data_IF_537584432131
#
_entry.id   IF_537584432131
#
_cell.length_a   1.000
_cell.length_b   1.000
_cell.length_c   1.000
_cell.angle_alpha   90.00
_cell.angle_beta   90.00
_cell.angle_gamma   90.00
#
_symmetry.space_group_name_H-M   'P 1'
#
loop_
_entity.id
_entity.type
_entity.pdbx_description
1 polymer ?
#
# COMPACT_ATOMS: atom_id res chain seq x y z
N UNK A 1 -38.63 74.63 -9.40
CA UNK A 1 -39.08 73.77 -9.59
C UNK A 1 -37.85 72.15 -9.00
N UNK A 2 -37.97 71.74 -8.02
CA UNK A 2 -37.08 71.11 -7.49
C UNK A 2 -36.78 70.01 -8.13
N UNK A 3 -35.23 69.79 -8.79
CA UNK A 3 -35.04 67.94 -9.36
C UNK A 3 -34.30 67.78 -8.11
N UNK A 4 -35.44 66.97 -7.31
CA UNK A 4 -34.70 65.70 -6.56
C UNK A 4 -34.47 63.95 -7.33
N UNK A 5 -33.27 64.12 -7.38
CA UNK A 5 -32.20 63.35 -8.07
C UNK A 5 -32.31 62.22 -6.85
N UNK A 6 -33.35 61.01 -7.54
CA UNK A 6 -33.25 59.82 -6.47
C UNK A 6 -32.47 58.52 -6.50
N UNK A 7 -31.61 59.04 -5.57
CA UNK A 7 -30.24 58.01 -5.38
C UNK A 7 -30.95 56.85 -4.40
N UNK A 8 -30.76 55.83 -5.64
CA UNK A 8 -31.57 54.31 -5.17
C UNK A 8 -29.54 53.79 -4.74
N UNK A 9 -30.00 54.39 -3.49
CA UNK A 9 -28.59 53.04 -2.89
C UNK A 9 -28.43 51.43 -2.72
N UNK A 10 -28.56 50.69 -3.85
CA UNK A 10 -28.39 49.63 -4.03
C UNK A 10 -27.86 48.83 -2.66
N UNK A 11 -28.87 48.05 -1.83
CA UNK A 11 -29.12 47.47 -0.54
C UNK A 11 -27.54 46.36 -0.56
N UNK A 12 -26.24 46.82 0.13
CA UNK A 12 -24.81 46.00 0.18
C UNK A 12 -25.08 44.82 0.46
N UNK A 13 -24.64 43.91 -0.76
CA UNK A 13 -25.22 42.71 -1.16
C UNK A 13 -24.45 41.81 0.10
N UNK A 14 -25.25 41.20 1.23
CA UNK A 14 -24.43 40.49 2.35
C UNK A 14 -23.10 39.66 1.66
N UNK A 15 -22.33 40.04 3.16
CA UNK A 15 -20.71 39.43 2.93
C UNK A 15 -21.07 38.11 3.49
N UNK A 16 -20.25 36.78 2.88
CA UNK A 16 -20.05 35.42 3.16
C UNK A 16 -19.21 35.68 5.01
N UNK A 17 -19.64 34.92 6.23
CA UNK A 17 -18.92 35.46 7.31
C UNK A 17 -17.23 34.75 7.23
N UNK A 18 -16.62 35.56 7.85
CA UNK A 18 -15.22 35.26 7.87
C UNK A 18 -14.83 33.33 8.40
N UNK A 19 -15.35 33.16 8.88
CA UNK A 19 -15.14 31.88 9.18
C UNK A 19 -15.34 30.63 8.65
N UNK A 20 -15.32 30.83 7.61
CA UNK A 20 -16.03 30.22 5.99
C UNK A 20 -14.56 30.28 5.14
N UNK A 21 -13.99 31.55 5.37
CA UNK A 21 -12.75 31.45 5.01
C UNK A 21 -11.94 30.43 5.74
N UNK A 22 -11.77 30.61 6.93
CA UNK A 22 -11.13 29.85 7.84
C UNK A 22 -11.46 27.95 7.60
N UNK A 23 -12.65 27.63 7.26
CA UNK A 23 -12.91 26.70 7.19
C UNK A 23 -12.59 25.77 6.14
N UNK A 24 -12.60 27.12 5.03
CA UNK A 24 -11.54 26.68 3.77
C UNK A 24 -10.35 26.37 3.42
N UNK A 25 -9.51 27.43 4.34
CA UNK A 25 -8.48 27.10 4.99
C UNK A 25 -7.98 26.05 5.34
N UNK A 26 -8.70 25.58 6.35
CA UNK A 26 -8.52 24.19 6.80
C UNK A 26 -8.94 22.74 5.58
N UNK A 27 -9.25 22.95 4.81
CA UNK A 27 -8.98 22.05 3.51
C UNK A 27 -7.41 21.49 3.25
N UNK A 28 -6.70 22.09 3.59
CA UNK A 28 -5.22 22.06 3.10
C UNK A 28 -4.81 20.91 4.03
N UNK A 29 -5.58 20.89 5.15
CA UNK A 29 -5.16 19.83 6.24
C UNK A 29 -5.12 18.16 5.67
N UNK A 30 -4.11 17.39 5.44
CA UNK A 30 -3.89 16.18 4.93
C UNK A 30 -5.47 15.50 5.88
N UNK A 31 -5.96 14.59 5.23
CA UNK A 31 -6.92 13.67 5.99
C UNK A 31 -8.22 14.67 6.86
N UNK A 32 -8.05 15.20 7.33
CA UNK A 32 -9.38 16.17 7.55
C UNK A 32 -9.81 17.00 6.73
N UNK A 33 -8.85 17.78 5.92
CA UNK A 33 -8.97 18.82 4.88
C UNK A 33 -10.28 17.94 4.31
N UNK A 34 -10.69 16.99 3.57
CA UNK A 34 -12.12 16.86 3.29
C UNK A 34 -12.92 17.36 3.80
N UNK A 35 -13.19 16.84 4.85
CA UNK A 35 -14.31 17.30 5.67
C UNK A 35 -14.58 18.62 5.99
N UNK A 36 -13.79 19.41 5.89
CA UNK A 36 -13.89 21.21 6.12
C UNK A 36 -13.87 21.78 4.71
N UNK A 37 -13.37 21.02 3.93
CA UNK A 37 -13.60 21.58 2.19
C UNK A 37 -15.18 21.08 1.84
N UNK A 38 -15.76 19.88 2.17
CA UNK A 38 -16.89 20.11 1.63
C UNK A 38 -17.93 21.10 2.65
N UNK A 39 -17.74 20.98 3.93
CA UNK A 39 -18.66 21.65 4.63
C UNK A 39 -18.18 23.46 4.18
N UNK A 40 -17.16 23.83 3.77
CA UNK A 40 -16.69 25.19 3.05
C UNK A 40 -17.93 25.24 2.40
N UNK A 41 -17.29 24.25 0.84
CA UNK A 41 -18.10 24.53 -0.06
C UNK A 41 -19.58 25.09 -0.58
N UNK A 42 -20.58 23.68 1.01
CA UNK A 42 -22.17 23.66 0.75
C UNK A 42 -21.88 24.99 1.36
N UNK A 43 -21.37 25.32 2.37
CA UNK A 43 -21.91 26.89 2.73
C UNK A 43 -21.73 27.52 1.81
N UNK A 44 -20.28 27.33 0.41
CA UNK A 44 -20.21 28.61 -0.51
C UNK A 44 -21.53 28.71 -1.56
N UNK A 45 -22.42 27.19 -1.97
CA UNK A 45 -23.08 27.27 -2.84
C UNK A 45 -24.61 27.66 -2.29
N UNK A 46 -24.46 27.41 -0.87
CA UNK A 46 -25.86 28.12 -0.25
C UNK A 46 -25.88 29.49 -0.34
N UNK A 47 -24.32 29.92 -0.08
CA UNK A 47 -24.41 31.38 0.20
C UNK A 47 -24.03 32.10 -1.58
N UNK A 48 -24.21 31.39 -2.65
CA UNK A 48 -23.74 32.04 -3.64
C UNK A 48 -24.08 33.50 -4.15
N UNK A 49 -24.84 34.24 -3.96
CA UNK A 49 -25.29 35.54 -4.16
C UNK A 49 -24.33 36.20 -3.38
N UNK A 50 -23.93 36.14 -1.98
CA UNK A 50 -23.10 36.62 -1.67
C UNK A 50 -21.47 36.72 -1.73
N UNK A 51 -21.41 38.12 -1.43
CA UNK A 51 -19.42 38.21 -1.70
C UNK A 51 -19.05 37.74 -1.20
N UNK A 52 -18.15 37.17 -2.01
CA UNK A 52 -16.82 35.94 -1.66
C UNK A 52 -17.11 34.58 -1.08
N UNK A 53 -18.46 33.99 -1.97
CA UNK A 53 -18.41 32.59 -1.98
C UNK A 53 -18.01 31.89 -3.18
N UNK A 54 -17.44 32.49 -3.94
CA UNK A 54 -16.85 32.30 -5.36
C UNK A 54 -15.49 32.11 -4.72
N UNK A 55 -15.04 32.72 -3.57
CA UNK A 55 -13.32 33.04 -3.11
C UNK A 55 -13.40 31.94 -2.53
N UNK A 56 -14.18 31.63 -1.49
CA UNK A 56 -14.39 30.78 -0.57
C UNK A 56 -14.45 28.98 -0.97
N UNK A 57 -15.21 28.93 -2.15
CA UNK A 57 -15.64 27.54 -3.12
C UNK A 57 -14.23 27.36 -3.49
N UNK A 58 -13.80 28.24 -4.26
CA UNK A 58 -12.23 28.35 -4.52
C UNK A 58 -11.25 27.43 -3.81
N UNK A 59 -10.87 28.45 -2.86
CA UNK A 59 -9.73 27.88 -2.05
C UNK A 59 -10.09 26.49 -1.55
N UNK A 60 -11.63 25.89 -0.93
CA UNK A 60 -12.11 25.19 -0.17
C UNK A 60 -11.66 23.50 -1.70
N UNK A 61 -12.09 24.16 -2.73
CA UNK A 61 -11.60 23.19 -4.29
C UNK A 61 -10.01 22.80 -4.47
N UNK A 62 -9.39 24.24 -4.14
CA UNK A 62 -8.15 23.58 -4.39
C UNK A 62 -7.43 23.22 -3.38
N UNK A 63 -7.73 22.85 -1.98
CA UNK A 63 -7.21 22.26 -0.95
C UNK A 63 -8.09 20.82 -0.97
N UNK A 64 -9.17 20.56 -1.07
CA UNK A 64 -9.25 19.67 -1.57
C UNK A 64 -8.42 18.66 -2.84
N UNK A 65 -8.77 19.13 -3.94
CA UNK A 65 -7.58 18.61 -4.98
C UNK A 65 -5.93 18.32 -4.64
N UNK A 66 -5.92 19.33 -3.74
CA UNK A 66 -3.99 19.18 -3.24
C UNK A 66 -4.19 17.68 -2.43
N UNK A 67 -5.38 17.39 -1.36
CA UNK A 67 -5.55 16.31 -0.56
C UNK A 67 -5.91 15.34 -1.67
N UNK A 68 -6.13 14.86 -2.63
CA UNK A 68 -6.91 13.84 -3.44
C UNK A 68 -5.67 13.99 -4.32
N UNK A 69 -4.96 14.84 -5.15
CA UNK A 69 -3.71 14.60 -5.68
C UNK A 69 -2.40 13.96 -4.96
N UNK A 70 -2.28 14.25 -3.41
CA UNK A 70 -1.04 14.05 -2.61
C UNK A 70 -1.45 12.20 -2.05
N UNK A 71 -2.62 12.15 -2.10
CA UNK A 71 -3.19 11.28 -1.74
C UNK A 71 -3.04 9.85 -2.99
N UNK A 72 -3.49 10.35 -3.96
CA UNK A 72 -3.49 9.59 -5.55
C UNK A 72 -2.34 9.75 -6.42
N UNK A 73 -1.16 10.09 -5.51
CA UNK A 73 0.37 10.40 -6.00
C UNK A 73 0.82 8.76 -5.03
N UNK A 74 0.59 9.09 -3.47
CA UNK A 74 1.00 8.20 -2.44
C UNK A 74 0.65 6.37 -2.87
N UNK A 75 -0.82 6.69 -3.61
CA UNK A 75 -1.56 5.48 -3.92
C UNK A 75 -0.92 4.88 -5.12
N UNK A 76 -0.40 5.64 -6.10
CA UNK A 76 -0.06 5.33 -7.34
C UNK A 76 1.34 4.98 -7.14
N UNK A 77 2.31 5.73 -6.52
CA UNK A 77 3.63 5.33 -6.72
C UNK A 77 4.14 4.34 -5.41
N UNK A 78 2.82 4.06 -4.47
CA UNK A 78 2.94 3.13 -3.64
C UNK A 78 2.77 1.58 -4.09
N UNK A 79 1.58 1.55 -5.05
CA UNK A 79 0.66 0.31 -5.25
C UNK A 79 0.87 0.18 -6.40
N UNK A 80 0.34 1.25 -7.52
CA UNK A 80 0.35 1.01 -9.01
C UNK A 80 1.65 1.23 -9.42
N UNK A 81 2.72 2.01 -9.40
CA UNK A 81 3.93 1.93 -9.95
C UNK A 81 5.08 1.00 -9.48
N UNK A 82 5.64 0.25 -10.35
CA UNK A 82 6.68 -1.03 -10.72
C UNK A 82 7.94 0.16 -10.73
N UNK A 83 8.75 -0.54 -9.88
CA UNK A 83 10.07 -0.04 -9.24
C UNK A 83 10.19 1.01 -8.45
N UNK A 84 9.26 1.14 -7.69
CA UNK A 84 8.91 1.99 -6.43
C UNK A 84 9.31 1.69 -5.45
N UNK A 85 9.31 3.00 -4.14
CA UNK A 85 9.72 2.88 -3.19
C UNK A 85 9.86 1.35 -2.91
N UNK A 86 8.56 1.51 -2.55
CA UNK A 86 7.53 0.26 -1.65
C UNK A 86 8.08 -1.10 -2.25
N UNK A 87 8.45 -0.83 -3.66
CA UNK A 87 9.20 -2.50 -4.51
C UNK A 87 10.33 -3.08 -3.51
N UNK A 88 11.34 -2.20 -3.23
CA UNK A 88 12.62 -2.59 -2.32
C UNK A 88 11.98 -3.12 -0.89
N UNK A 89 11.15 -2.54 -0.51
CA UNK A 89 10.74 -2.99 0.60
C UNK A 89 9.79 -4.01 0.36
N UNK A 90 8.80 -4.55 -0.55
CA UNK A 90 8.64 -5.78 -0.58
C UNK A 90 9.42 -6.81 -1.20
N UNK A 91 10.56 -6.45 -1.64
CA UNK A 91 11.77 -7.61 -1.69
C UNK A 91 12.54 -7.65 -0.66
N UNK A 92 12.79 -6.76 -0.13
CA UNK A 92 13.50 -7.55 1.66
C UNK A 92 12.21 -8.01 2.45
N UNK A 93 11.37 -7.46 2.80
CA UNK A 93 9.89 -8.73 3.32
C UNK A 93 10.23 -10.06 2.82
N UNK A 94 9.91 -10.10 1.36
CA UNK A 94 10.43 -11.36 0.55
C UNK A 94 11.43 -12.15 1.00
N UNK A 95 12.55 -11.53 1.21
CA UNK A 95 13.24 -12.03 1.24
C UNK A 95 13.84 -12.49 3.04
N UNK A 96 13.09 -11.72 3.98
CA UNK A 96 13.25 -11.95 5.29
C UNK A 96 12.40 -13.16 5.88
N UNK A 97 11.09 -13.30 5.32
CA UNK A 97 9.82 -14.30 5.54
C UNK A 97 10.93 -15.74 4.37
N UNK A 98 11.56 -15.71 3.75
CA UNK A 98 11.94 -16.89 2.81
C UNK A 98 13.47 -17.09 3.84
N UNK A 99 13.93 -16.35 4.28
CA UNK A 99 15.27 -17.12 5.52
C UNK A 99 14.27 -17.20 6.70
N UNK A 100 13.61 -17.00 7.34
CA UNK A 100 12.94 -17.46 8.56
C UNK A 100 12.33 -18.70 8.06
N UNK A 101 11.44 -19.06 7.15
CA UNK A 101 10.86 -20.17 6.26
C UNK A 101 12.00 -21.50 6.29
N UNK A 102 13.08 -21.20 5.53
CA UNK A 102 13.99 -22.39 5.96
C UNK A 102 14.57 -22.71 7.03
N UNK A 103 14.18 -21.29 8.17
CA UNK A 103 15.14 -21.62 9.74
C UNK A 103 13.82 -23.08 10.43
N UNK A 104 12.32 -22.44 9.61
CA UNK A 104 11.76 -23.15 10.27
C UNK A 104 11.30 -24.40 10.05
N UNK A 105 11.17 -24.38 8.87
CA UNK A 105 11.68 -25.91 7.60
C UNK A 105 12.66 -26.88 8.38
N UNK A 106 13.65 -26.30 8.37
CA UNK A 106 14.62 -27.20 8.88
C UNK A 106 14.20 -27.79 10.65
N UNK A 107 14.02 -26.88 11.06
CA UNK A 107 13.36 -27.31 12.15
C UNK A 107 12.17 -27.71 12.38
N UNK A 108 10.90 -28.14 11.42
CA UNK A 108 10.41 -29.11 11.37
C UNK A 108 10.46 -30.20 11.22
N UNK A 109 12.04 -30.73 10.18
CA UNK A 109 12.42 -32.11 10.34
C UNK A 109 13.62 -32.13 10.98
N UNK A 110 13.66 -31.55 11.84
CA UNK A 110 14.58 -32.33 13.32
C UNK A 110 13.61 -32.33 14.07
N UNK A 111 12.62 -32.72 14.48
CA UNK A 111 11.18 -32.50 14.93
C UNK A 111 10.63 -34.09 14.26
N UNK A 112 10.13 -34.02 13.27
CA UNK A 112 9.70 -34.57 12.32
C UNK A 112 10.42 -35.86 11.80
N UNK A 113 11.68 -36.08 11.77
CA UNK A 113 12.59 -36.68 10.59
C UNK A 113 12.12 -36.39 9.29
N UNK A 114 11.57 -35.96 8.70
CA UNK A 114 11.30 -35.29 7.35
C UNK A 114 10.59 -33.62 7.18
N UNK A 115 10.72 -33.39 5.85
CA UNK A 115 10.33 -32.23 5.61
C UNK A 115 8.56 -32.06 5.27
N UNK A 116 8.21 -31.09 5.63
CA UNK A 116 6.83 -30.47 5.63
C UNK A 116 6.42 -30.84 4.12
N UNK A 117 5.11 -31.43 3.98
CA UNK A 117 4.61 -32.16 2.61
C UNK A 117 4.03 -30.57 2.17
N UNK A 118 3.96 -29.43 2.82
CA UNK A 118 3.46 -28.34 2.34
C UNK A 118 3.52 -27.43 3.12
N UNK A 119 3.54 -25.64 2.78
CA UNK A 119 4.00 -24.42 3.62
C UNK A 119 2.84 -24.88 5.04
N UNK A 120 1.55 -25.14 4.69
CA UNK A 120 0.29 -24.99 5.32
C UNK A 120 0.78 -26.07 7.07
N UNK A 121 1.04 -27.26 6.08
CA UNK A 121 1.55 -28.18 7.31
C UNK A 121 2.37 -27.91 7.79
N UNK A 122 3.51 -27.35 7.59
CA UNK A 122 4.43 -26.46 8.39
C UNK A 122 3.79 -25.52 9.62
N UNK A 123 3.17 -24.49 9.16
CA UNK A 123 1.51 -23.43 9.34
C UNK A 123 1.02 -24.21 11.15
N UNK A 124 0.38 -25.38 10.32
CA UNK A 124 -0.68 -26.21 11.52
C UNK A 124 0.24 -26.33 12.43
N UNK A 125 1.55 -26.82 12.05
CA UNK A 125 2.45 -28.23 13.51
C UNK A 125 2.40 -26.65 14.24
N UNK A 126 2.58 -25.84 14.02
CA UNK A 126 2.94 -24.79 14.70
C UNK A 126 2.15 -23.42 15.18
N UNK A 127 1.17 -23.71 16.01
CA UNK A 127 -0.24 -22.94 15.73
C UNK A 127 0.10 -21.72 16.45
N UNK A 128 0.91 -21.77 17.83
CA UNK A 128 1.10 -21.25 18.37
C UNK A 128 2.59 -19.52 17.82
N UNK A 129 3.16 -20.18 16.75
CA UNK A 129 3.91 -19.29 16.05
C UNK A 129 3.49 -18.77 14.74
N UNK A 130 3.68 -17.66 14.30
CA UNK A 130 3.30 -16.59 13.63
C UNK A 130 4.18 -17.22 12.15
N UNK A 131 3.77 -18.13 11.57
CA UNK A 131 4.78 -18.54 10.10
C UNK A 131 3.92 -17.76 8.84
N UNK A 132 4.69 -16.44 8.17
CA UNK A 132 4.37 -15.86 7.12
C UNK A 132 4.97 -16.88 5.64
N UNK A 133 3.86 -17.65 5.67
CA UNK A 133 4.09 -18.63 4.05
C UNK A 133 3.16 -18.02 3.01
N UNK A 134 3.07 -16.53 2.87
CA UNK A 134 2.70 -15.64 1.75
C UNK A 134 3.71 -14.76 0.94
N UNK A 135 3.60 -14.84 -0.26
CA UNK A 135 4.79 -14.42 -1.03
C UNK A 135 4.33 -12.55 -1.01
N UNK A 136 5.00 -11.62 0.10
CA UNK A 136 4.74 -10.06 -0.42
C UNK A 136 5.10 -9.69 -1.13
N UNK A 137 6.23 -10.69 -1.84
CA UNK A 137 6.50 -9.88 -3.63
C UNK A 137 5.94 -9.08 -4.30
N UNK A 138 4.63 -9.71 -4.62
CA UNK A 138 4.02 -9.44 -5.55
C UNK A 138 3.11 -7.76 -5.34
N UNK A 139 3.14 -7.06 -6.62
CA UNK A 139 2.32 -5.80 -6.23
C UNK A 139 0.17 -6.13 -5.98
N UNK A 140 -0.10 -5.59 -4.28
CA UNK A 140 -1.39 -5.59 -3.94
C UNK A 140 -2.66 -5.91 -4.62
N UNK A 141 -2.28 -4.93 -5.97
CA UNK A 141 -3.08 -4.80 -6.75
C UNK A 141 -3.16 -5.86 -7.74
N UNK A 142 -2.33 -6.75 -7.96
CA UNK A 142 -2.27 -7.98 -8.93
C UNK A 142 -3.62 -8.72 -8.57
N UNK A 143 -4.00 -8.89 -10.03
CA UNK A 143 -5.67 -9.62 -10.37
C UNK A 143 -5.60 -11.44 -9.47
N UNK A 144 -3.99 -11.34 -9.13
CA UNK A 144 -4.05 -12.78 -8.70
C UNK A 144 -4.25 -12.95 -6.85
N UNK A 145 -4.42 -14.09 -6.47
CA UNK A 145 -5.34 -13.51 -4.93
C UNK A 145 -3.90 -13.82 -4.11
N UNK A 146 -3.22 -13.26 -2.97
CA UNK A 146 -2.13 -13.64 -2.67
C UNK A 146 -2.03 -15.35 -2.52
N UNK A 147 -0.84 -15.14 -3.20
CA UNK A 147 0.12 -16.70 -3.38
C UNK A 147 1.24 -16.73 -2.57
N UNK A 148 1.56 -17.90 -2.26
CA UNK A 148 2.19 -19.02 -1.23
C UNK A 148 3.61 -18.28 -1.75
N UNK A 149 4.73 -18.37 -0.77
CA UNK A 149 5.58 -18.76 -1.34
C UNK A 149 5.75 -20.73 -2.04
N UNK A 150 7.15 -20.39 -3.31
CA UNK A 150 7.35 -21.57 -3.71
C UNK A 150 7.66 -22.65 -3.19
N UNK A 151 7.32 -23.82 -2.47
CA UNK A 151 8.02 -24.90 -1.71
C UNK A 151 7.80 -26.21 -2.59
N UNK A 152 8.67 -27.05 -3.17
CA UNK A 152 8.74 -28.34 -3.31
C UNK A 152 9.89 -29.27 -2.53
N UNK A 153 9.65 -30.23 -2.61
CA UNK A 153 10.14 -30.98 -1.60
C UNK A 153 11.01 -31.50 -3.24
N UNK A 154 12.57 -32.17 -2.85
CA UNK A 154 13.63 -32.58 -4.14
C UNK A 154 13.83 -34.14 -3.27
N UNK A 155 12.99 -35.09 -2.94
CA UNK A 155 13.22 -36.39 -2.20
C UNK A 155 12.90 -36.15 -0.83
N UNK A 156 13.85 -36.41 -0.44
CA UNK A 156 13.99 -36.95 1.13
C UNK A 156 14.72 -35.75 1.87
N UNK A 157 15.76 -35.44 1.14
CA UNK A 157 16.74 -34.82 2.08
C UNK A 157 16.86 -33.18 1.32
N UNK A 158 16.47 -33.09 0.67
CA UNK A 158 15.90 -31.77 -0.39
C UNK A 158 15.09 -31.05 -0.74
N UNK A 159 14.82 -29.71 -0.53
CA UNK A 159 13.96 -28.96 -0.94
C UNK A 159 14.13 -28.06 -1.81
N UNK A 160 12.72 -27.41 -2.54
CA UNK A 160 13.36 -25.85 -3.37
C UNK A 160 12.28 -24.65 -2.11
N UNK A 161 12.85 -23.44 -1.87
CA UNK A 161 11.89 -22.09 -1.85
C UNK A 161 12.48 -21.03 -2.26
N UNK A 162 11.49 -20.80 -2.68
CA UNK A 162 11.41 -19.50 -3.19
C UNK A 162 10.02 -18.44 -3.65
N UNK A 163 10.39 -17.13 -3.75
CA UNK A 163 9.63 -16.22 -4.20
C UNK A 163 9.49 -16.57 -5.40
N UNK A 164 8.22 -16.50 -6.75
CA UNK A 164 8.49 -16.54 -7.48
C UNK A 164 8.07 -15.49 -8.78
N UNK A 165 8.72 -14.42 -8.03
CA UNK A 165 8.45 -12.62 -8.31
C UNK A 165 7.03 -12.05 -9.35
N UNK A 166 7.49 -11.62 -10.12
CA UNK A 166 6.11 -10.93 -10.45
C UNK A 166 5.48 -11.53 -11.70
N UNK A 167 6.52 -12.85 -12.62
CA UNK A 167 5.95 -13.45 -13.69
C UNK A 167 5.42 -14.69 -13.34
N UNK A 168 5.63 -14.56 -11.78
CA UNK A 168 4.63 -16.18 -11.30
C UNK A 168 5.43 -17.33 -11.72
N UNK A 169 6.50 -17.73 -12.49
CA UNK A 169 7.22 -18.79 -12.60
C UNK A 169 8.09 -19.04 -11.33
N UNK A 170 8.26 -20.05 -10.87
CA UNK A 170 9.37 -20.55 -10.47
C UNK A 170 10.71 -21.12 -11.74
N UNK A 171 11.85 -20.85 -10.94
CA UNK A 171 13.37 -20.82 -11.69
C UNK A 171 13.37 -19.73 -12.41
N UNK A 172 13.03 -18.76 -12.44
CA UNK A 172 13.05 -17.75 -13.57
C UNK A 172 14.34 -16.69 -12.71
N UNK A 173 14.26 -15.13 -13.86
CA UNK A 173 15.44 -14.58 -13.20
C UNK A 173 14.61 -13.68 -12.11
N UNK A 174 13.16 -13.27 -12.00
CA UNK A 174 13.01 -12.60 -11.08
C UNK A 174 12.54 -13.19 -9.66
N UNK A 175 12.62 -14.46 -9.89
CA UNK A 175 12.87 -14.99 -8.37
C UNK A 175 13.36 -14.41 -7.40
N UNK A 176 12.24 -13.90 -6.41
CA UNK A 176 13.43 -13.94 -4.77
C UNK A 176 14.10 -15.12 -4.36
N UNK A 177 15.18 -14.84 -3.64
CA UNK A 177 15.88 -16.43 -2.90
C UNK A 177 16.34 -15.61 -1.47
N UNK A 178 15.96 -16.86 -0.60
CA UNK A 178 16.34 -16.26 1.63
C UNK A 178 17.80 -16.04 1.17
N UNK A 179 18.63 -15.09 1.87
CA UNK A 179 19.47 -14.51 2.20
C UNK A 179 20.26 -15.95 3.47
N UNK A 180 20.61 -16.77 2.98
CA UNK A 180 21.12 -17.37 3.73
C UNK A 180 22.76 -17.49 3.97
N UNK A 181 23.79 -17.71 4.17
CA UNK A 181 24.94 -18.17 3.57
C UNK A 181 25.09 -20.00 3.75
N UNK A 182 24.89 -19.86 2.40
CA UNK A 182 25.06 -21.62 1.87
C UNK A 182 26.53 -21.77 1.61
N UNK A 183 27.42 -21.95 2.49
CA UNK A 183 28.57 -22.30 2.95
C UNK A 183 28.67 -23.99 2.33
N UNK A 184 29.85 -24.52 1.56
CA UNK A 184 30.21 -25.76 1.21
C UNK A 184 29.65 -26.95 1.96
N UNK A 185 29.65 -26.68 3.91
CA UNK A 185 29.56 -27.58 4.75
C UNK A 185 28.25 -27.13 5.62
N UNK A 186 26.73 -26.62 4.90
CA UNK A 186 25.56 -26.31 5.09
C UNK A 186 25.04 -27.37 5.66
N UNK A 187 24.63 -27.70 6.42
CA UNK A 187 23.52 -29.08 6.48
C UNK A 187 22.30 -29.03 6.39
N UNK A 188 21.68 -27.83 5.65
CA UNK A 188 20.34 -27.65 5.03
C UNK A 188 20.14 -28.06 4.18
N UNK A 189 18.68 -28.09 3.85
CA UNK A 189 18.36 -29.05 2.90
C UNK A 189 18.02 -28.38 1.25
N UNK A 190 18.50 -27.08 1.41
CA UNK A 190 18.11 -25.84 0.72
C UNK A 190 18.35 -26.29 -0.68
N UNK A 191 17.85 -26.57 -2.26
CA UNK A 191 18.37 -26.34 -2.76
C UNK A 191 18.16 -24.96 -3.57
N UNK A 192 19.38 -23.88 -4.28
CA UNK A 192 18.76 -23.10 -5.14
C UNK A 192 18.79 -22.63 -6.68
N UNK A 193 18.87 -24.04 -7.25
CA UNK A 193 18.97 -24.51 -8.72
C UNK A 193 18.51 -25.69 -8.84
N UNK A 194 17.54 -25.84 -9.81
CA UNK A 194 17.28 -27.31 -10.40
C UNK A 194 18.69 -27.73 -10.96
N UNK A 195 19.02 -28.91 -10.66
CA UNK A 195 20.27 -28.99 -11.55
C UNK A 195 19.56 -29.87 -13.06
N UNK A 196 20.05 -29.42 -14.14
CA UNK A 196 19.93 -29.84 -15.16
C UNK A 196 19.51 -31.32 -15.11
N UNK A 197 18.91 -32.19 -15.14
CA UNK A 197 18.88 -33.58 -15.96
C UNK A 197 19.24 -33.83 -16.98
#
# INVERSE_FOLDING_TARGET
MENTENHTHAAPQAKIHTAAYVLAAFSFIPLIGLLFGIAALVLSILGWRKRGAKIVALIASLGMLCTVALYGALFYFGFVQRGGVYDELRQQLAVNNLSTLVSEIEFYRLQHGAYPESLEQLQESQPNKPIFIVDTSNTPFSAEPFRLFYYERSGDAHYYLRSVGNDGKAFTADDILPNIEQTENSKIGLLLQKEAQ
#
